data_IF_831791256340
#
_entry.id   IF_831791256340
#
_cell.length_a   1.000
_cell.length_b   1.000
_cell.length_c   1.000
_cell.angle_alpha   90.00
_cell.angle_beta   90.00
_cell.angle_gamma   90.00
#
_symmetry.space_group_name_H-M   'P 1'
#
loop_
_entity.id
_entity.type
_entity.pdbx_description
1 polymer ?
#
# COMPACT_ATOMS: atom_id res chain seq x y z
N UNK A 1 35.57 -25.51 -33.72
CA UNK A 1 33.94 -25.48 -33.91
C UNK A 1 33.58 -24.60 -33.01
N UNK A 2 33.20 -23.54 -33.75
CA UNK A 2 32.76 -22.22 -32.98
C UNK A 2 31.67 -22.87 -32.79
N UNK A 3 30.81 -22.28 -31.22
CA UNK A 3 29.28 -21.98 -31.01
C UNK A 3 29.48 -20.53 -30.00
N UNK A 4 29.59 -19.59 -31.13
CA UNK A 4 29.29 -18.16 -29.84
C UNK A 4 27.93 -18.34 -29.20
N UNK A 5 28.09 -17.17 -28.07
CA UNK A 5 26.92 -16.03 -28.40
C UNK A 5 25.62 -16.07 -27.33
N UNK A 6 25.34 -15.32 -26.27
CA UNK A 6 24.13 -14.39 -26.50
C UNK A 6 23.25 -15.85 -25.48
N UNK A 7 23.01 -15.32 -23.98
CA UNK A 7 21.37 -14.99 -23.39
C UNK A 7 21.73 -14.30 -22.57
N UNK A 8 22.38 -12.86 -22.56
CA UNK A 8 21.62 -11.96 -21.43
C UNK A 8 19.89 -12.02 -21.52
N UNK A 9 19.81 -12.41 -19.97
CA UNK A 9 18.15 -11.96 -19.67
C UNK A 9 17.47 -10.52 -19.85
N UNK A 10 16.42 -10.34 -20.29
CA UNK A 10 15.86 -9.30 -20.96
C UNK A 10 16.51 -7.86 -19.66
N UNK A 11 17.35 -7.07 -20.49
CA UNK A 11 17.52 -5.75 -19.64
C UNK A 11 15.79 -4.67 -19.45
N UNK A 12 15.51 -5.35 -18.57
CA UNK A 12 13.85 -4.57 -18.32
C UNK A 12 14.66 -3.10 -18.55
N UNK A 13 14.18 -2.49 -20.08
CA UNK A 13 14.38 -1.44 -20.31
C UNK A 13 12.94 -0.65 -20.64
N UNK A 14 11.71 -0.74 -19.69
CA UNK A 14 10.72 0.17 -20.19
C UNK A 14 9.66 0.93 -18.31
N UNK A 15 10.34 2.35 -18.57
CA UNK A 15 9.80 3.38 -17.72
C UNK A 15 9.51 4.49 -19.02
N UNK A 16 9.05 5.54 -18.20
CA UNK A 16 8.46 6.60 -19.77
C UNK A 16 9.59 7.19 -18.99
N UNK A 17 10.50 7.65 -20.56
CA UNK A 17 11.79 8.54 -20.63
C UNK A 17 11.33 9.96 -19.89
N UNK A 18 12.33 10.74 -18.96
CA UNK A 18 11.92 12.16 -18.66
C UNK A 18 11.65 12.93 -19.92
N UNK A 19 11.29 14.04 -19.19
CA UNK A 19 9.87 14.97 -20.38
C UNK A 19 11.13 15.30 -21.18
N UNK A 20 10.75 16.22 -21.79
CA UNK A 20 11.69 16.90 -22.73
C UNK A 20 12.71 17.69 -22.32
N UNK A 21 12.66 17.84 -21.14
CA UNK A 21 13.82 18.32 -20.16
C UNK A 21 14.58 17.85 -18.84
N UNK A 22 14.38 16.81 -18.94
CA UNK A 22 14.69 15.92 -18.07
C UNK A 22 14.31 15.88 -17.00
N UNK A 23 12.61 15.79 -16.61
CA UNK A 23 12.17 15.88 -15.52
C UNK A 23 11.26 14.57 -15.45
N UNK A 24 11.57 14.21 -14.28
CA UNK A 24 10.59 13.07 -13.49
C UNK A 24 9.04 13.30 -13.08
N UNK A 25 7.98 13.04 -13.95
CA UNK A 25 6.88 13.35 -13.22
C UNK A 25 6.57 12.12 -12.48
N UNK A 26 6.49 12.98 -11.15
CA UNK A 26 6.00 12.31 -10.30
C UNK A 26 4.48 12.25 -10.32
N UNK A 27 3.70 10.98 -9.16
CA UNK A 27 2.61 11.09 -8.87
C UNK A 27 2.40 10.42 -7.50
N UNK A 28 1.52 11.27 -6.83
CA UNK A 28 1.29 11.03 -5.25
C UNK A 28 0.54 10.15 -4.99
N UNK A 29 0.55 8.82 -4.41
CA UNK A 29 -0.47 8.47 -3.99
C UNK A 29 -0.76 8.50 -2.54
N UNK A 30 -2.05 8.47 -1.50
CA UNK A 30 -2.01 8.36 0.00
C UNK A 30 -2.29 7.01 0.23
N UNK A 31 -1.56 6.83 1.26
CA UNK A 31 -2.35 5.83 2.31
C UNK A 31 -3.05 6.70 3.83
N UNK A 32 -4.31 6.00 4.03
CA UNK A 32 -4.88 6.48 4.83
C UNK A 32 -5.25 5.47 5.87
N UNK A 33 -4.69 5.72 7.05
CA UNK A 33 -5.05 4.58 8.04
C UNK A 33 -5.87 5.41 8.93
N UNK A 34 -7.19 4.49 9.14
CA UNK A 34 -8.56 4.82 10.29
C UNK A 34 -8.64 3.91 10.92
N UNK A 35 -9.07 4.61 12.58
CA UNK A 35 -9.83 4.06 13.29
C UNK A 35 -11.67 4.16 12.85
N UNK A 36 -12.24 2.77 12.20
CA UNK A 36 -13.46 2.82 12.32
C UNK A 36 -14.29 2.71 13.38
N UNK A 37 -13.74 2.25 14.92
CA UNK A 37 -14.49 2.13 16.40
C UNK A 37 -15.45 0.70 16.19
N UNK A 38 -15.64 -0.04 15.11
CA UNK A 38 -16.00 -1.49 15.00
C UNK A 38 -15.65 -2.52 16.34
N UNK A 39 -16.24 -3.83 16.53
CA UNK A 39 -16.16 -4.24 17.39
C UNK A 39 -15.17 -5.46 17.02
N UNK A 40 -14.78 -5.26 15.78
CA UNK A 40 -13.28 -6.01 14.79
C UNK A 40 -12.22 -5.14 15.18
N UNK A 41 -12.17 -3.80 15.07
CA UNK A 41 -11.27 -3.06 15.31
C UNK A 41 -10.51 -2.77 17.16
N UNK A 42 -11.98 -2.79 17.54
CA UNK A 42 -11.62 -2.91 19.30
C UNK A 42 -10.80 -4.13 19.30
N UNK A 43 -10.65 -5.33 18.96
CA UNK A 43 -10.29 -6.43 19.20
C UNK A 43 -9.12 -6.67 18.77
N UNK A 44 -8.73 -6.26 17.31
CA UNK A 44 -7.36 -5.95 16.72
C UNK A 44 -6.50 -4.94 17.69
N UNK A 45 -7.18 -3.93 18.21
CA UNK A 45 -6.84 -2.57 18.74
C UNK A 45 -6.03 -3.31 20.03
N UNK A 46 -6.74 -4.34 20.93
CA UNK A 46 -6.52 -4.77 22.40
C UNK A 46 -5.48 -5.65 21.97
N UNK A 47 -5.46 -6.80 20.88
CA UNK A 47 -4.28 -7.46 20.61
C UNK A 47 -2.98 -6.28 19.64
N UNK A 48 -3.51 -5.72 19.15
CA UNK A 48 -2.39 -5.00 18.66
C UNK A 48 -1.65 -3.93 19.12
N UNK A 49 -2.09 -3.21 20.25
CA UNK A 49 -2.13 -2.39 20.95
C UNK A 49 -2.05 -0.62 20.11
N UNK A 50 -2.71 -1.32 18.60
CA UNK A 50 -2.93 -0.30 17.61
C UNK A 50 -4.03 0.93 17.50
N UNK A 51 -3.99 1.60 17.94
CA UNK A 51 -5.57 2.32 18.00
C UNK A 51 -6.35 2.57 16.26
N UNK A 52 -5.22 3.09 15.18
CA UNK A 52 -5.62 3.11 13.68
C UNK A 52 -5.23 1.52 13.25
N UNK A 53 -6.58 0.92 12.77
CA UNK A 53 -6.92 -0.39 12.22
C UNK A 53 -6.97 -1.29 10.80
N UNK A 54 -7.37 -0.26 10.27
CA UNK A 54 -8.05 0.26 8.85
C UNK A 54 -7.11 0.74 8.17
N UNK A 55 -6.86 0.51 6.96
CA UNK A 55 -5.93 0.94 5.74
C UNK A 55 -6.47 0.99 4.48
N UNK A 56 -6.03 2.42 3.69
CA UNK A 56 -7.05 2.61 2.53
C UNK A 56 -5.97 3.03 1.78
N UNK A 57 -5.82 3.02 0.00
CA UNK A 57 -5.19 3.49 -0.56
C UNK A 57 -5.73 4.33 -1.51
N UNK A 58 -5.60 5.89 -2.00
CA UNK A 58 -6.24 6.87 -2.51
C UNK A 58 -5.45 6.81 -3.67
N UNK A 59 -5.66 7.74 -4.98
CA UNK A 59 -5.15 8.33 -6.09
C UNK A 59 -4.99 9.82 -6.01
N UNK A 60 -5.64 10.30 -5.16
CA UNK A 60 -5.92 12.13 -5.06
C UNK A 60 -6.15 12.71 -3.93
N UNK A 61 -5.36 13.74 -3.91
CA UNK A 61 -5.13 14.55 -2.81
C UNK A 61 -6.42 14.90 -1.61
N UNK A 62 -7.71 14.72 -2.47
CA UNK A 62 -8.73 15.04 -1.56
C UNK A 62 -9.42 14.14 -1.12
N UNK A 63 -8.62 12.45 -1.24
CA UNK A 63 -9.53 11.21 -0.54
C UNK A 63 -10.94 11.56 -1.38
N UNK A 64 -11.39 11.22 -2.24
CA UNK A 64 -12.66 11.62 -2.69
C UNK A 64 -13.22 9.64 -3.17
N UNK A 65 -12.07 9.09 -3.42
CA UNK A 65 -12.27 7.53 -4.07
C UNK A 65 -11.29 6.81 -3.54
N UNK A 66 -11.08 6.15 -1.95
CA UNK A 66 -9.80 5.30 -1.81
C UNK A 66 -10.81 3.96 -1.91
N UNK A 67 -9.76 2.91 -1.79
CA UNK A 67 -9.75 1.31 -1.83
C UNK A 67 -9.22 0.69 -0.91
N UNK A 68 -9.85 0.20 -0.05
CA UNK A 68 -9.34 -0.84 0.68
C UNK A 68 -10.18 -2.38 0.50
N UNK A 69 -9.77 -3.34 1.53
CA UNK A 69 -10.74 -4.81 2.04
C UNK A 69 -10.98 -4.65 2.92
N UNK A 70 -12.67 -4.60 3.17
CA UNK A 70 -13.42 -4.28 4.49
C UNK A 70 -14.96 -4.97 4.36
N UNK A 71 -15.58 -4.67 5.08
CA UNK A 71 -17.03 -5.09 5.22
C UNK A 71 -17.69 -4.31 4.06
N UNK A 72 -18.51 -5.06 3.27
CA UNK A 72 -19.07 -4.38 2.30
C UNK A 72 -20.39 -4.55 2.68
N UNK A 73 -20.64 -4.63 4.05
CA UNK A 73 -22.33 -4.50 4.36
C UNK A 73 -22.45 -4.29 5.61
N UNK A 74 -22.13 -2.93 6.28
CA UNK A 74 -22.22 -2.20 7.40
C UNK A 74 -22.46 -3.26 8.95
N UNK A 75 -24.06 -3.46 8.43
CA UNK A 75 -24.76 -4.37 9.46
C UNK A 75 -24.69 -6.16 9.36
N UNK A 76 -23.80 -6.45 8.50
CA UNK A 76 -23.40 -8.21 8.30
C UNK A 76 -21.84 -8.36 8.72
N UNK A 77 -20.99 -8.82 9.94
CA UNK A 77 -19.68 -8.30 9.63
C UNK A 77 -18.83 -9.52 9.08
N UNK A 78 -19.67 -10.44 7.94
CA UNK A 78 -19.24 -11.65 7.46
C UNK A 78 -19.03 -11.32 5.62
N UNK A 79 -20.31 -10.33 5.67
CA UNK A 79 -19.98 -9.51 4.24
C UNK A 79 -18.55 -8.89 4.38
N UNK A 80 -17.52 -9.48 3.40
CA UNK A 80 -16.63 -8.38 3.37
C UNK A 80 -16.12 -9.04 1.84
N UNK A 81 -14.95 -7.68 1.56
CA UNK A 81 -14.37 -7.76 0.06
C UNK A 81 -14.36 -6.81 -0.01
N UNK A 82 -13.67 -6.60 -1.47
CA UNK A 82 -13.06 -5.40 -2.18
C UNK A 82 -14.06 -3.78 -1.78
N UNK A 83 -14.15 -2.22 -1.35
CA UNK A 83 -14.90 -1.61 -1.22
C UNK A 83 -14.22 -0.44 -1.90
N UNK A 84 -15.45 0.65 -2.07
CA UNK A 84 -14.90 1.83 -2.26
C UNK A 84 -15.21 2.62 -1.26
N UNK A 85 -14.57 3.57 -0.79
CA UNK A 85 -14.88 4.37 0.87
C UNK A 85 -14.16 6.15 0.10
N UNK A 86 -14.96 7.04 0.38
CA UNK A 86 -14.79 8.24 0.69
C UNK A 86 -14.77 9.12 1.93
N UNK A 87 -13.70 10.22 2.16
CA UNK A 87 -13.67 10.47 3.25
C UNK A 87 -15.17 11.47 3.87
N UNK A 88 -15.68 11.40 4.71
CA UNK A 88 -16.73 11.85 5.49
C UNK A 88 -17.90 11.05 5.33
N UNK A 89 -17.36 9.62 4.44
CA UNK A 89 -19.02 9.38 4.53
C UNK A 89 -19.03 7.75 5.08
N UNK A 90 -20.11 6.96 5.66
CA UNK A 90 -20.27 5.63 6.17
C UNK A 90 -19.31 5.42 7.43
N UNK A 91 -18.88 4.34 7.47
CA UNK A 91 -17.76 4.11 9.00
C UNK A 91 -16.70 5.65 8.66
N UNK A 92 -15.81 5.81 7.91
CA UNK A 92 -15.48 7.08 7.81
C UNK A 92 -15.99 8.76 8.43
N UNK A 93 -16.99 8.55 8.41
CA UNK A 93 -17.09 9.75 8.71
C UNK A 93 -17.02 10.18 10.08
N UNK A 94 -17.03 10.02 10.91
CA UNK A 94 -16.26 10.47 12.46
C UNK A 94 -14.68 9.44 12.77
N UNK A 95 -14.43 9.00 11.48
CA UNK A 95 -13.02 8.06 11.93
C UNK A 95 -12.05 8.73 12.38
N UNK A 96 -11.32 8.94 13.53
CA UNK A 96 -9.55 9.40 13.62
C UNK A 96 -8.89 8.49 12.47
N UNK A 97 -7.87 9.67 11.84
CA UNK A 97 -7.18 9.13 10.85
C UNK A 97 -5.80 9.83 10.83
N UNK A 98 -4.88 8.84 10.06
CA UNK A 98 -3.39 9.47 10.06
C UNK A 98 -3.42 8.91 8.68
N UNK A 99 -3.24 10.56 7.84
CA UNK A 99 -3.01 10.60 6.29
C UNK A 99 -1.58 10.67 5.86
N UNK A 100 -0.92 9.80 5.22
CA UNK A 100 0.12 9.73 4.63
C UNK A 100 0.19 9.66 3.19
N UNK A 101 1.33 10.01 2.72
CA UNK A 101 1.36 10.75 0.81
C UNK A 101 3.45 9.91 0.91
N UNK A 102 3.09 8.91 -0.49
CA UNK A 102 4.37 8.90 -1.07
C UNK A 102 4.35 9.13 -2.59
N UNK A 103 5.71 9.77 -3.20
CA UNK A 103 5.64 9.69 -4.70
C UNK A 103 6.09 8.50 -5.03
N UNK A 104 5.28 8.09 -6.47
CA UNK A 104 5.71 7.19 -7.15
C UNK A 104 5.84 8.41 -8.80
N UNK A 105 6.85 7.03 -9.63
CA UNK A 105 6.09 7.17 -11.13
C UNK A 105 5.12 7.09 -11.72
N UNK A 106 5.05 8.07 -12.79
CA UNK A 106 3.41 7.51 -13.73
C UNK A 106 3.71 6.32 -13.95
N UNK A 107 4.48 5.64 -14.47
CA UNK A 107 4.49 3.95 -14.69
C UNK A 107 4.23 2.91 -13.26
N UNK A 108 4.58 3.30 -12.58
CA UNK A 108 4.13 3.10 -10.86
C UNK A 108 3.05 3.31 -10.98
N UNK A 109 2.50 4.05 -10.68
CA UNK A 109 1.13 4.73 -10.08
C UNK A 109 0.23 3.73 -11.28
N UNK A 110 0.42 4.01 -12.61
CA UNK A 110 -0.77 3.10 -13.59
C UNK A 110 -0.51 1.04 -13.02
N UNK A 111 0.53 0.55 -12.97
CA UNK A 111 0.65 -0.51 -12.55
C UNK A 111 -0.38 -1.06 -11.46
N UNK A 112 -0.11 -0.04 -10.30
CA UNK A 112 -0.77 0.03 -8.53
C UNK A 112 -2.30 0.46 -9.06
N UNK A 113 -2.40 1.14 -9.70
CA UNK A 113 -4.08 1.48 -9.81
C UNK A 113 -4.43 0.23 -11.13
N UNK A 114 -4.21 0.47 -12.54
CA UNK A 114 -4.68 -0.72 -13.12
C UNK A 114 -4.93 -2.24 -12.23
N UNK A 115 -4.17 -2.60 -11.40
CA UNK A 115 -4.25 -3.99 -10.52
C UNK A 115 -5.75 -3.34 -9.54
N UNK A 116 -5.76 -2.77 -9.16
CA UNK A 116 -6.71 -2.28 -8.35
C UNK A 116 -7.99 -2.35 -8.94
N UNK A 117 -8.12 -1.49 -10.06
CA UNK A 117 -9.55 -1.65 -10.84
C UNK A 117 -9.40 -2.86 -11.88
N UNK A 118 -8.36 -3.85 -11.97
CA UNK A 118 -9.00 -5.38 -12.57
C UNK A 118 -9.76 -6.27 -11.34
N UNK A 119 -9.13 -5.80 -9.89
CA UNK A 119 -9.76 -6.33 -8.64
C UNK A 119 -11.15 -6.19 -8.42
N UNK A 120 -11.23 -4.53 -8.59
CA UNK A 120 -12.53 -4.07 -8.62
C UNK A 120 -13.38 -4.67 -9.47
N UNK A 121 -13.32 -5.15 -10.96
CA UNK A 121 -13.86 -5.40 -11.94
C UNK A 121 -14.50 -6.97 -11.56
N UNK A 122 -13.36 -7.65 -10.93
CA UNK A 122 -13.45 -9.04 -10.28
C UNK A 122 -14.06 -9.09 -8.81
N UNK A 123 -14.29 -8.05 -8.39
CA UNK A 123 -15.15 -7.63 -6.91
C UNK A 123 -15.60 -8.95 -6.55
N UNK A 124 -16.48 -9.77 -7.20
CA UNK A 124 -17.11 -11.23 -6.89
C UNK A 124 -16.70 -11.66 -6.88
N UNK A 125 -15.00 -12.18 -7.38
CA UNK A 125 -14.36 -13.24 -6.77
C UNK A 125 -13.16 -13.37 -6.27
N UNK A 126 -13.62 -12.05 -5.23
CA UNK A 126 -12.69 -11.56 -3.97
C UNK A 126 -13.55 -11.31 -2.63
N UNK A 127 -12.79 -12.08 -1.45
CA UNK A 127 -13.82 -12.09 -0.36
C UNK A 127 -12.87 -11.32 0.51
N UNK A 128 -13.69 -10.85 2.25
CA UNK A 128 -12.40 -10.91 2.91
C UNK A 128 -12.02 -11.90 3.69
N UNK A 129 -10.39 -11.68 4.36
CA UNK A 129 -9.93 -12.59 5.14
C UNK A 129 -9.83 -13.03 6.03
N UNK A 130 -11.78 -13.11 6.96
CA UNK A 130 -11.70 -13.27 8.16
C UNK A 130 -10.93 -14.29 8.89
N UNK A 131 -10.55 -15.21 7.93
CA UNK A 131 -9.61 -16.36 8.80
C UNK A 131 -7.80 -15.97 8.56
N UNK A 132 -7.97 -15.22 7.80
CA UNK A 132 -6.13 -14.73 7.96
C UNK A 132 -6.04 -13.64 8.91
N UNK A 133 -7.12 -13.11 9.55
CA UNK A 133 -7.12 -12.80 10.36
C UNK A 133 -7.06 -12.84 11.77
N UNK A 134 -7.49 -14.30 11.93
CA UNK A 134 -7.63 -15.56 13.05
C UNK A 134 -5.47 -15.93 12.87
N UNK A 135 -4.96 -16.22 11.48
CA UNK A 135 -3.86 -16.35 11.46
C UNK A 135 -2.85 -15.42 12.10
N UNK A 136 -3.67 -13.85 11.94
CA UNK A 136 -2.18 -12.72 12.39
C UNK A 136 -2.75 -13.26 14.04
N UNK A 137 -3.42 -13.50 14.58
CA UNK A 137 -3.72 -13.52 16.34
C UNK A 137 -3.07 -14.66 16.77
N UNK A 138 -3.30 -15.40 15.74
CA UNK A 138 -2.29 -16.73 16.21
C UNK A 138 -0.56 -16.79 15.53
N UNK A 139 -0.35 -16.00 15.07
CA UNK A 139 1.06 -15.89 14.48
C UNK A 139 1.45 -17.01 13.51
N UNK A 140 0.68 -17.26 12.93
CA UNK A 140 0.10 -18.45 11.37
C UNK A 140 0.15 -17.91 10.14
N UNK A 141 0.60 -18.10 9.10
CA UNK A 141 -0.07 -17.83 7.82
C UNK A 141 -0.95 -18.76 7.35
N UNK A 142 -2.39 -17.85 7.43
CA UNK A 142 -3.21 -18.41 6.24
C UNK A 142 -3.57 -18.14 5.44
N UNK A 143 -2.71 -18.60 4.17
CA UNK A 143 -3.29 -17.85 2.75
C UNK A 143 -4.16 -18.70 2.16
N UNK A 144 -5.06 -17.73 1.77
CA UNK A 144 -6.74 -17.85 1.09
C UNK A 144 -5.86 -17.11 -0.31
N UNK A 145 -6.44 -18.14 -1.40
CA UNK A 145 -6.83 -17.23 -2.87
C UNK A 145 -7.78 -16.38 -2.77
N UNK A 146 -7.63 -15.22 -3.38
CA UNK A 146 -8.75 -14.58 -3.26
C UNK A 146 -9.36 -14.04 -2.09
N UNK A 147 -8.08 -13.87 -1.23
CA UNK A 147 -8.80 -12.56 0.27
C UNK A 147 -8.01 -12.53 0.72
N UNK A 148 -8.22 -10.80 0.61
CA UNK A 148 -7.59 -9.97 1.49
C UNK A 148 -7.67 -9.28 3.02
N UNK A 149 -7.30 -8.64 3.68
CA UNK A 149 -7.52 -8.07 4.66
C UNK A 149 -7.03 -6.70 4.12
N UNK A 150 -7.85 -5.36 4.83
CA UNK A 150 -7.05 -4.02 4.36
C UNK A 150 -5.64 -3.73 4.16
N UNK A 151 -4.66 -3.84 5.52
CA UNK A 151 -3.05 -4.18 5.20
C UNK A 151 -2.44 -4.69 4.03
N UNK A 152 -2.92 -6.18 4.02
CA UNK A 152 -2.69 -6.47 3.16
C UNK A 152 -2.60 -6.92 1.78
N UNK A 153 -3.76 -6.02 1.26
CA UNK A 153 -4.38 -5.70 0.24
C UNK A 153 -3.43 -4.59 0.12
N UNK A 154 -3.28 -3.35 0.75
CA UNK A 154 -2.36 -2.55 0.39
C UNK A 154 -0.89 -2.84 0.00
N UNK A 155 -0.21 -3.53 0.79
CA UNK A 155 1.04 -4.13 0.34
C UNK A 155 1.02 -4.67 -0.80
N UNK A 156 0.15 -6.30 -1.27
CA UNK A 156 -0.29 -6.39 -2.42
C UNK A 156 -0.16 -5.56 -3.78
N UNK A 157 -0.69 -4.55 -3.61
CA UNK A 157 -0.92 -3.18 -5.23
C UNK A 157 0.13 -2.91 -4.77
N UNK A 158 1.37 -2.17 -3.72
CA UNK A 158 2.71 -1.58 -3.78
C UNK A 158 3.29 -2.74 -4.62
N UNK A 159 3.14 -4.01 -4.27
CA UNK A 159 4.25 -5.03 -4.68
C UNK A 159 4.19 -5.28 -6.17
N UNK A 160 3.22 -4.61 -6.85
CA UNK A 160 3.29 -4.93 -7.97
C UNK A 160 3.91 -3.95 -8.54
N UNK A 161 4.22 -2.43 -8.32
CA UNK A 161 5.29 -2.14 -8.83
C UNK A 161 6.63 -2.10 -8.29
N UNK A 162 6.98 -2.85 -7.62
CA UNK A 162 7.89 -3.64 -6.85
C UNK A 162 8.44 -2.55 -5.88
N UNK A 163 7.22 -1.74 -5.20
CA UNK A 163 7.42 -0.86 -4.18
C UNK A 163 7.36 -1.61 -2.62
N UNK A 164 8.36 -1.71 -1.93
CA UNK A 164 8.62 -2.54 -0.79
C UNK A 164 8.14 -1.46 0.61
N UNK A 165 6.84 -1.17 0.86
CA UNK A 165 6.32 -0.26 1.44
C UNK A 165 6.67 -0.47 3.41
N UNK A 166 6.81 -2.17 3.58
CA UNK A 166 6.85 -2.67 5.35
C UNK A 166 7.86 -3.63 5.17
N UNK A 167 9.07 -3.73 6.24
CA UNK A 167 9.62 -4.80 6.51
C UNK A 167 8.56 -6.09 6.76
N UNK A 168 7.58 -6.18 6.92
CA UNK A 168 6.77 -7.29 7.26
C UNK A 168 6.38 -8.21 6.38
N UNK A 169 6.00 -9.32 5.85
CA UNK A 169 5.29 -9.62 4.87
C UNK A 169 3.78 -9.34 4.87
N UNK A 170 3.25 -9.39 3.84
CA UNK A 170 1.69 -8.69 3.08
C UNK A 170 0.69 -9.54 4.49
N UNK A 171 0.91 -10.85 5.00
CA UNK A 171 0.26 -11.42 5.35
C UNK A 171 0.24 -10.97 7.01
N UNK A 172 1.39 -10.52 7.63
CA UNK A 172 2.06 -9.55 9.01
C UNK A 172 1.73 -8.30 9.27
N UNK A 173 1.54 -7.82 7.62
CA UNK A 173 1.34 -6.33 7.48
C UNK A 173 0.26 -5.98 8.32
N UNK A 174 0.40 -4.78 9.14
CA UNK A 174 -0.17 -3.75 10.36
C UNK A 174 -0.50 -2.85 9.84
N UNK A 175 -1.93 -1.27 10.57
CA UNK A 175 -1.39 0.12 10.20
C UNK A 175 -0.36 0.40 10.69
N UNK A 176 0.07 0.10 12.11
CA UNK A 176 1.57 0.39 12.51
C UNK A 176 3.06 0.22 11.60
N UNK A 177 3.09 -0.73 10.81
CA UNK A 177 4.30 -0.98 9.42
C UNK A 177 3.92 -0.32 8.68
N UNK A 178 3.17 0.11 8.51
CA UNK A 178 3.31 1.64 7.01
C UNK A 178 3.87 2.98 7.45
N UNK A 179 3.00 3.24 9.24
CA UNK A 179 3.49 4.58 10.12
C UNK A 179 5.39 4.29 10.28
N UNK A 180 6.05 3.12 10.07
CA UNK A 180 7.47 3.02 10.20
C UNK A 180 8.06 2.97 9.06
N UNK A 181 7.64 3.49 7.72
CA UNK A 181 8.18 3.54 6.66
C UNK A 181 8.28 4.60 6.51
N UNK A 182 10.05 4.90 5.93
CA UNK A 182 10.68 5.70 5.19
C UNK A 182 10.33 6.48 4.14
N UNK A 183 9.44 5.73 3.38
CA UNK A 183 9.46 6.46 2.20
C UNK A 183 7.53 7.15 2.45
N UNK A 184 6.96 7.12 3.72
CA UNK A 184 5.84 7.92 3.84
C UNK A 184 5.99 9.14 4.70
N UNK A 185 5.47 9.61 4.01
CA UNK A 185 5.30 11.53 4.10
C UNK A 185 4.70 11.70 5.26
N UNK A 186 4.22 11.97 6.51
CA UNK A 186 2.88 12.22 7.28
C UNK A 186 2.66 13.66 6.56
N UNK A 187 1.19 13.95 6.08
CA UNK A 187 0.64 14.97 5.84
C UNK A 187 -0.45 15.36 6.40
N UNK A 188 -1.34 14.77 7.25
CA UNK A 188 -2.54 14.60 8.69
C UNK A 188 -2.64 14.17 9.22
N UNK A 189 -3.28 14.17 10.86
CA UNK A 189 -3.73 13.36 11.62
C UNK A 189 -4.54 13.87 12.70
N UNK A 190 -5.73 13.77 12.52
CA UNK A 190 -7.15 14.09 13.34
C UNK A 190 -8.40 13.24 12.57
N UNK A 191 -9.39 14.01 12.85
CA UNK A 191 -10.85 13.53 12.61
C UNK A 191 -10.79 13.47 11.04
N UNK A 192 -11.40 12.51 10.26
CA UNK A 192 -11.25 12.90 8.79
C UNK A 192 -11.87 13.49 8.24
N UNK A 193 -13.10 13.96 8.69
CA UNK A 193 -14.37 15.35 8.54
C UNK A 193 -13.47 16.46 8.42
N UNK A 194 -12.20 16.53 9.20
CA UNK A 194 -11.41 18.37 9.18
C UNK A 194 -10.08 18.07 8.33
N UNK A 195 -9.78 16.92 7.29
CA UNK A 195 -9.13 16.96 6.22
C UNK A 195 -8.97 17.57 5.33
N UNK A 196 -8.18 18.56 5.11
CA UNK A 196 -8.07 19.28 4.16
C UNK A 196 -6.59 18.80 3.17
N UNK A 197 -7.23 18.65 1.67
CA UNK A 197 -6.08 18.32 0.81
C UNK A 197 -4.72 19.16 0.68
N UNK A 198 -3.84 18.79 0.57
CA UNK A 198 -2.60 19.33 0.40
C UNK A 198 -2.99 19.81 -0.87
N UNK A 199 -2.17 21.17 -1.21
CA UNK A 199 -2.05 21.02 -2.70
C UNK A 199 -1.06 20.81 -3.94
N UNK A 200 -1.47 20.61 -5.29
CA UNK A 200 -1.12 19.82 -6.31
C UNK A 200 0.58 19.53 -6.45
N UNK A 201 0.69 18.30 -7.11
CA UNK A 201 1.46 18.10 -7.63
C UNK A 201 2.81 18.10 -8.20
N UNK A 202 3.72 17.62 -7.83
CA UNK A 202 5.38 18.23 -7.90
C UNK A 202 6.49 17.61 -9.05
N UNK A 203 6.82 18.45 -10.23
CA UNK A 203 7.57 17.64 -10.56
C UNK A 203 8.82 17.72 -10.33
N UNK A 204 9.43 16.98 -10.14
CA UNK A 204 11.02 16.83 -9.54
C UNK A 204 11.69 16.69 -10.48
N UNK A 205 13.09 17.97 -10.38
CA UNK A 205 14.04 18.03 -11.26
C UNK A 205 15.05 16.64 -10.89
N UNK A 206 15.84 15.30 -11.47
CA UNK A 206 16.78 15.06 -11.03
C UNK A 206 18.18 15.46 -10.10
N UNK A 207 18.11 14.74 -8.80
CA UNK A 207 19.05 15.03 -8.13
C UNK A 207 20.12 14.40 -9.04
N UNK A 208 21.34 15.47 -9.09
CA UNK A 208 22.22 15.41 -9.55
C UNK A 208 23.30 14.22 -8.71
N UNK A 209 23.62 13.06 -9.19
CA UNK A 209 23.89 12.29 -8.66
C UNK A 209 24.71 12.77 -7.05
N UNK A 210 24.34 12.20 -6.00
CA UNK A 210 25.43 11.52 -4.89
C UNK A 210 25.21 9.96 -4.98
N UNK A 211 26.45 9.52 -5.81
CA UNK A 211 26.84 8.02 -5.43
C UNK A 211 26.98 7.98 -3.99
N UNK A 212 25.85 7.37 -3.49
CA UNK A 212 25.62 6.27 -2.22
C UNK A 212 26.36 5.41 -2.30
N UNK A 213 27.93 5.60 -1.98
CA UNK A 213 28.82 4.44 -1.97
C UNK A 213 28.46 3.03 -0.86
N UNK A 214 27.18 2.16 -1.06
CA UNK A 214 26.94 1.07 -0.82
C UNK A 214 28.03 0.28 -0.04
N UNK A 215 27.89 -0.05 1.17
CA UNK A 215 29.62 -0.80 1.95
C UNK A 215 29.46 -1.95 1.79
N UNK A 216 30.36 -2.41 0.88
CA UNK A 216 30.42 -3.74 0.69
C UNK A 216 30.64 -4.56 1.89
N UNK A 217 29.68 -5.48 2.35
CA UNK A 217 29.76 -6.17 3.42
C UNK A 217 30.40 -7.57 3.22
N UNK A 218 31.35 -7.67 3.81
CA UNK A 218 32.61 -9.05 3.13
C UNK A 218 31.56 -10.44 3.31
N UNK A 219 31.21 -11.04 2.64
CA UNK A 219 30.65 -12.65 2.75
C UNK A 219 31.87 -13.27 3.35
N UNK A 220 32.04 -13.64 4.40
CA UNK A 220 32.72 -14.72 5.36
C UNK A 220 32.39 -15.81 4.90
N UNK A 221 33.32 -16.54 4.08
CA UNK A 221 32.81 -18.07 4.02
C UNK A 221 33.51 -18.43 5.29
N UNK A 222 32.12 -19.52 5.37
CA UNK A 222 32.26 -20.82 6.53
C UNK A 222 33.35 -21.28 6.17
N UNK A 223 34.27 -21.90 7.47
CA UNK A 223 35.48 -23.03 7.13
C UNK A 223 34.61 -24.22 7.94
N UNK A 224 35.34 -25.74 7.56
CA UNK A 224 35.34 -26.61 8.31
C UNK A 224 34.21 -27.24 9.30
#
# INVERSE_FOLDING_TARGET
>A
MKITNDKAGPAFRSGPGPDNRGNIIVKEIYIVLTDTGTVLSKIIRRYTGCPLNHVSIAFDEQLEEMYSFGRVQQRNPFSGGFVKERAGEGLLKDAQCAVFRFRVTEDEHRRIRGRILEIERERHRYTYNFIGLIGVILNREICRKRAYFCSQFVVAMLATAGIKITDEPAWRAQARHFTQSSQLEPVYKGPLREYVAPGNVVTISPRRGIRARLPRVPFRRAAS
#
